data_IF_567853482881
#
_entry.id   IF_567853482881
#
_cell.length_a   1.000
_cell.length_b   1.000
_cell.length_c   1.000
_cell.angle_alpha   90.00
_cell.angle_beta   90.00
_cell.angle_gamma   90.00
#
_symmetry.space_group_name_H-M   'P 1'
#
loop_
_entity.id
_entity.type
_entity.pdbx_description
1 polymer ?
#
# COMPACT_ATOMS: atom_id res chain seq x y z
N UNK A 1 -41.51 -41.49 -57.26
CA UNK A 1 -40.56 -40.73 -57.18
C UNK A 1 -40.33 -39.47 -56.86
N UNK A 2 -40.12 -38.95 -55.36
CA UNK A 2 -40.05 -37.51 -54.92
C UNK A 2 -40.20 -37.33 -52.98
N UNK A 3 -38.61 -37.63 -52.84
CA UNK A 3 -38.50 -37.62 -51.30
C UNK A 3 -38.21 -35.85 -50.77
N UNK A 4 -38.99 -35.33 -50.33
CA UNK A 4 -38.83 -33.97 -49.57
C UNK A 4 -38.04 -34.39 -48.03
N UNK A 5 -36.43 -34.16 -47.98
CA UNK A 5 -35.61 -33.52 -47.15
C UNK A 5 -35.46 -32.30 -46.33
N UNK A 6 -36.46 -32.48 -45.44
CA UNK A 6 -36.17 -31.41 -44.15
C UNK A 6 -34.49 -31.34 -43.18
N UNK A 7 -34.00 -30.18 -43.87
CA UNK A 7 -32.64 -29.90 -42.88
C UNK A 7 -33.43 -28.94 -41.89
N UNK A 8 -32.81 -29.53 -40.87
CA UNK A 8 -33.21 -28.92 -39.95
C UNK A 8 -32.14 -28.14 -38.90
N UNK A 9 -32.20 -26.95 -39.18
CA UNK A 9 -30.76 -26.31 -39.06
C UNK A 9 -30.95 -25.95 -37.50
N UNK A 10 -30.39 -26.61 -36.42
CA UNK A 10 -29.77 -26.14 -34.97
C UNK A 10 -28.95 -24.79 -34.70
N UNK A 11 -29.35 -23.92 -34.32
CA UNK A 11 -29.80 -22.95 -34.46
C UNK A 11 -28.66 -23.14 -32.37
N UNK A 12 -27.29 -22.91 -32.39
CA UNK A 12 -26.94 -23.15 -31.12
C UNK A 12 -26.98 -21.66 -30.60
N UNK A 13 -27.56 -21.31 -29.74
CA UNK A 13 -27.47 -19.98 -29.15
C UNK A 13 -26.37 -19.97 -27.85
N UNK A 14 -24.92 -19.63 -28.27
CA UNK A 14 -23.96 -19.35 -27.22
C UNK A 14 -24.10 -18.64 -26.37
N UNK A 15 -24.96 -18.57 -25.35
CA UNK A 15 -25.53 -17.25 -23.90
C UNK A 15 -24.22 -16.69 -23.93
N UNK A 16 -24.33 -15.59 -23.31
CA UNK A 16 -22.46 -14.40 -22.88
C UNK A 16 -22.74 -15.53 -21.38
N UNK A 17 -21.69 -16.29 -21.27
CA UNK A 17 -20.58 -16.73 -20.33
C UNK A 17 -20.47 -15.96 -19.12
N UNK A 18 -20.89 -15.44 -18.14
CA UNK A 18 -20.67 -14.42 -16.98
C UNK A 18 -19.17 -14.37 -16.72
N UNK A 19 -18.44 -13.80 -16.79
CA UNK A 19 -17.22 -14.08 -15.99
C UNK A 19 -16.66 -14.28 -14.99
N UNK A 20 -16.54 -15.54 -14.62
CA UNK A 20 -16.18 -15.74 -13.14
C UNK A 20 -15.76 -14.47 -12.46
N UNK A 21 -15.87 -14.52 -11.10
CA UNK A 21 -15.22 -13.80 -10.41
C UNK A 21 -14.10 -14.33 -10.15
N UNK A 22 -12.95 -13.62 -10.28
CA UNK A 22 -11.16 -14.20 -10.23
C UNK A 22 -11.22 -14.35 -8.28
N UNK A 23 -11.02 -15.50 -8.40
CA UNK A 23 -11.14 -15.53 -7.10
C UNK A 23 -9.37 -16.01 -7.37
N UNK A 24 -8.67 -15.25 -6.72
CA UNK A 24 -6.64 -15.53 -6.39
C UNK A 24 -7.02 -16.90 -5.01
N UNK A 25 -6.14 -17.67 -5.59
CA UNK A 25 -6.41 -18.97 -4.55
C UNK A 25 -4.96 -18.96 -3.98
N UNK A 26 -4.96 -18.34 -3.37
CA UNK A 26 -3.08 -18.56 -2.66
C UNK A 26 -3.91 -17.57 -1.11
N UNK A 27 -3.23 -18.63 -0.05
CA UNK A 27 -3.23 -17.72 1.48
C UNK A 27 -3.94 -18.57 1.94
N UNK A 28 -4.36 -18.42 3.30
CA UNK A 28 -5.46 -19.29 4.70
C UNK A 28 -6.77 -18.91 4.26
N UNK A 29 -7.52 -19.88 4.06
CA UNK A 29 -8.76 -20.03 4.23
C UNK A 29 -9.53 -18.83 5.40
N UNK A 30 -8.49 -17.61 5.38
CA UNK A 30 -9.64 -16.68 6.27
C UNK A 30 -10.01 -15.38 5.68
N UNK A 31 -11.18 -14.34 6.10
CA UNK A 31 -11.17 -13.13 5.21
C UNK A 31 -9.75 -12.32 6.17
N UNK A 32 -9.65 -12.66 7.08
CA UNK A 32 -8.16 -11.43 7.39
C UNK A 32 -7.97 -12.45 8.25
N UNK A 33 -6.53 -11.43 8.80
CA UNK A 33 -5.24 -11.48 9.52
C UNK A 33 -4.92 -10.72 10.16
N UNK A 34 -5.39 -10.27 11.44
CA UNK A 34 -5.06 -9.28 12.62
C UNK A 34 -3.71 -9.89 13.34
N UNK A 35 -2.68 -9.30 13.28
CA UNK A 35 -1.48 -9.08 13.90
C UNK A 35 -0.99 -8.08 14.68
N UNK A 36 -0.82 -8.53 16.01
CA UNK A 36 -0.27 -7.52 17.31
C UNK A 36 1.11 -7.88 17.59
N UNK A 37 1.97 -7.04 17.85
CA UNK A 37 3.15 -6.77 18.09
C UNK A 37 3.45 -5.32 18.70
N UNK A 38 3.92 -5.61 20.46
CA UNK A 38 3.78 -4.91 20.99
C UNK A 38 2.56 -3.58 20.94
N UNK A 39 3.05 -2.44 20.41
CA UNK A 39 1.50 -1.56 20.69
C UNK A 39 1.14 -1.37 19.38
N UNK A 40 1.97 -1.71 17.96
CA UNK A 40 1.20 -2.01 16.87
C UNK A 40 0.53 -3.28 16.53
N UNK A 41 -0.71 -2.90 15.65
CA UNK A 41 -1.51 -3.88 14.79
C UNK A 41 -1.88 -3.58 13.53
N UNK A 42 -1.70 -4.91 13.09
CA UNK A 42 -1.63 -4.84 10.83
C UNK A 42 -2.92 -5.42 11.09
N UNK A 43 -3.56 -5.42 10.07
CA UNK A 43 -4.28 -5.96 9.54
C UNK A 43 -4.56 -6.05 8.12
N UNK A 44 -4.01 -7.33 8.03
CA UNK A 44 -4.37 -8.14 6.22
C UNK A 44 -5.40 -8.55 5.76
N UNK A 45 -6.04 -8.45 4.80
CA UNK A 45 -7.11 -8.74 4.69
C UNK A 45 -7.28 -9.64 2.69
N UNK A 46 -7.49 -10.81 2.58
CA UNK A 46 -7.72 -11.64 1.53
C UNK A 46 -8.34 -10.75 0.26
N UNK A 47 -9.40 -10.05 0.86
CA UNK A 47 -9.95 -9.40 -0.26
C UNK A 47 -8.99 -8.66 -1.42
N UNK A 48 -8.25 -7.93 -0.70
CA UNK A 48 -7.30 -7.23 -1.24
C UNK A 48 -6.28 -8.09 -1.58
N UNK A 49 -5.49 -8.96 -1.97
CA UNK A 49 -4.70 -10.51 -1.81
C UNK A 49 -3.81 -10.45 -0.84
N UNK A 50 -3.84 -9.98 0.41
CA UNK A 50 -3.81 -10.44 1.43
C UNK A 50 -2.06 -9.18 1.80
N UNK A 51 -3.13 -7.76 1.22
CA UNK A 51 -2.10 -6.77 1.75
C UNK A 51 -2.67 -6.06 3.05
N UNK A 52 -1.84 -5.13 3.11
CA UNK A 52 -2.01 -3.93 4.54
C UNK A 52 -3.72 -3.51 4.03
N UNK A 53 -4.32 -3.75 5.34
CA UNK A 53 -5.47 -2.79 5.21
C UNK A 53 -6.18 -1.93 6.32
N UNK A 54 -5.35 -2.03 7.62
CA UNK A 54 -5.23 -1.10 8.85
C UNK A 54 -4.13 -1.09 9.63
N UNK A 55 -3.65 -0.49 9.75
CA UNK A 55 -2.45 -0.20 10.67
C UNK A 55 -3.64 1.19 12.24
N UNK A 56 -3.35 0.02 13.52
CA UNK A 56 -3.66 0.64 15.19
C UNK A 56 -2.73 0.79 15.68
N UNK A 57 -2.52 1.74 16.49
CA UNK A 57 -1.33 1.97 17.16
C UNK A 57 -2.18 2.14 18.55
N UNK A 58 -1.62 1.67 19.73
CA UNK A 58 -2.24 1.09 21.39
C UNK A 58 -3.76 0.86 20.89
N UNK A 59 -4.04 0.01 20.34
CA UNK A 59 -5.56 0.06 19.87
C UNK A 59 -6.67 1.19 19.14
N UNK A 60 -5.75 1.99 18.94
CA UNK A 60 -6.67 3.05 18.30
C UNK A 60 -6.38 2.88 16.50
N UNK A 61 -7.24 2.87 15.90
CA UNK A 61 -7.18 3.00 14.41
C UNK A 61 -6.43 4.30 13.88
N UNK A 62 -5.06 4.21 13.31
CA UNK A 62 -4.73 5.20 12.63
C UNK A 62 -4.78 5.20 11.10
N UNK A 63 -5.25 4.54 10.48
CA UNK A 63 -5.98 4.25 8.97
C UNK A 63 -7.07 3.27 8.69
N UNK A 64 -7.78 3.85 7.64
CA UNK A 64 -9.06 3.12 7.34
C UNK A 64 -9.03 2.34 6.39
N UNK A 65 -10.22 1.47 6.64
CA UNK A 65 -10.80 0.15 5.73
C UNK A 65 -11.02 0.19 4.64
N UNK A 66 -11.21 1.46 4.11
CA UNK A 66 -12.33 1.52 3.15
C UNK A 66 -11.01 1.94 1.54
N UNK A 67 -9.88 1.61 1.78
CA UNK A 67 -8.90 2.41 0.74
C UNK A 67 -8.10 0.12 0.56
N UNK A 68 -7.48 0.28 -0.52
CA UNK A 68 -6.47 -0.52 -0.65
C UNK A 68 -4.89 -0.20 -0.77
N UNK A 69 -3.96 -0.81 -0.16
CA UNK A 69 -2.75 -0.86 0.42
C UNK A 69 -1.32 -1.51 -0.22
N UNK A 70 -0.35 -0.67 -0.75
CA UNK A 70 0.40 -2.18 -1.42
C UNK A 70 0.65 -1.27 -2.53
N UNK A 71 1.50 -2.36 -3.87
CA UNK A 71 2.34 -1.89 -4.69
C UNK A 71 0.99 -1.76 -5.89
N UNK A 72 0.90 -0.94 -7.04
CA UNK A 72 0.00 -0.71 -8.03
C UNK A 72 0.81 -0.12 -9.37
N UNK A 73 0.89 -0.51 -10.07
CA UNK A 73 1.57 0.00 -11.66
C UNK A 73 0.50 0.32 -12.42
N UNK A 74 0.89 2.09 -13.02
CA UNK A 74 -0.24 2.06 -14.21
C UNK A 74 0.62 2.23 -15.35
N UNK A 75 -0.25 1.20 -16.16
CA UNK A 75 0.00 0.88 -17.98
C UNK A 75 -0.30 2.39 -18.61
N UNK A 76 0.04 2.68 -19.81
CA UNK A 76 -0.38 3.90 -20.83
C UNK A 76 -1.72 2.83 -21.39
N UNK A 77 -2.79 3.10 -21.30
CA UNK A 77 -4.12 2.79 -22.21
C UNK A 77 -4.77 1.42 -21.50
N UNK A 78 -4.19 1.24 -20.63
CA UNK A 78 -4.72 -0.19 -19.47
C UNK A 78 -5.16 0.47 -18.38
N UNK A 79 -3.81 1.89 -17.86
CA UNK A 79 -4.67 1.84 -16.48
C UNK A 79 -3.58 1.20 -15.27
N UNK A 80 -4.60 0.99 -13.72
CA UNK A 80 -4.00 0.04 -12.53
C UNK A 80 -4.15 -1.25 -12.85
N UNK A 81 -3.30 -1.75 -12.38
CA UNK A 81 -2.55 -3.25 -12.16
C UNK A 81 -2.06 -3.39 -10.74
N UNK A 82 -2.28 -4.24 -9.87
CA UNK A 82 -2.23 -4.72 -9.01
C UNK A 82 -2.75 -4.13 -7.57
N UNK A 83 -2.43 -3.68 -6.07
CA UNK A 83 -3.20 -4.12 -5.34
C UNK A 83 -4.50 -3.67 -5.20
N UNK A 84 -5.58 -4.40 -5.27
CA UNK A 84 -7.06 -3.66 -4.97
C UNK A 84 -7.30 -3.53 -5.98
N UNK A 85 -6.76 -3.20 -7.35
CA UNK A 85 -7.37 -3.01 -8.68
C UNK A 85 -7.23 -4.43 -9.42
N UNK A 86 -8.45 -4.60 -9.53
CA UNK A 86 -8.90 -6.11 -10.21
C UNK A 86 -9.90 -5.56 -11.19
N UNK A 87 -9.92 -4.58 -11.48
CA UNK A 87 -10.88 -4.03 -12.65
C UNK A 87 -10.52 -4.09 -14.23
N UNK A 88 -8.76 -4.11 -13.87
CA UNK A 88 -8.14 -4.26 -15.54
C UNK A 88 -7.72 -5.34 -15.99
N UNK A 89 -6.76 -6.10 -14.68
CA UNK A 89 -5.74 -7.13 -14.75
C UNK A 89 -5.75 -7.81 -12.97
N UNK A 90 -5.98 -8.87 -12.96
CA UNK A 90 -5.43 -9.22 -11.33
C UNK A 90 -4.08 -9.11 -11.26
N UNK A 91 -3.12 -8.93 -10.72
CA UNK A 91 -1.97 -9.12 -10.20
C UNK A 91 -1.95 -10.69 -9.73
N UNK A 92 -1.05 -11.58 -10.24
CA UNK A 92 -0.23 -12.71 -10.07
C UNK A 92 0.27 -13.11 -8.80
N UNK A 93 -0.44 -13.67 -7.93
CA UNK A 93 0.04 -13.96 -6.32
C UNK A 93 0.75 -15.11 -6.71
N UNK A 94 1.89 -15.30 -6.07
CA UNK A 94 2.75 -16.45 -6.40
C UNK A 94 3.06 -17.55 -4.82
N UNK A 95 3.49 -16.13 -3.98
CA UNK A 95 3.37 -17.03 -2.94
C UNK A 95 2.92 -16.00 -1.53
N UNK A 96 2.87 -16.61 -0.10
CA UNK A 96 2.90 -16.02 1.00
C UNK A 96 3.57 -16.56 2.16
N UNK A 97 4.28 -16.45 3.01
CA UNK A 97 5.23 -16.74 3.99
C UNK A 97 5.32 -15.49 5.24
N UNK A 98 4.08 -16.23 6.25
CA UNK A 98 4.29 -15.54 7.75
C UNK A 98 5.25 -15.89 8.58
N UNK A 99 5.88 -15.56 9.45
CA UNK A 99 6.81 -15.00 10.65
C UNK A 99 6.07 -14.51 11.91
N UNK A 100 6.53 -15.50 12.80
CA UNK A 100 6.38 -14.60 14.42
C UNK A 100 7.61 -14.91 14.90
N UNK A 101 8.00 -14.33 15.60
CA UNK A 101 9.36 -14.22 16.59
C UNK A 101 10.52 -15.13 16.11
N UNK A 102 10.62 -14.87 14.70
CA UNK A 102 11.53 -15.72 13.83
C UNK A 102 11.29 -16.84 13.12
N UNK A 103 10.06 -17.28 13.63
CA UNK A 103 9.62 -18.73 13.20
C UNK A 103 8.37 -18.49 12.23
N UNK A 104 8.68 -19.63 11.07
CA UNK A 104 7.69 -19.42 10.16
C UNK A 104 6.33 -20.31 10.51
N UNK A 105 5.33 -19.55 10.45
CA UNK A 105 3.88 -19.86 11.01
C UNK A 105 3.02 -20.96 9.51
N UNK A 106 2.83 -22.09 9.57
CA UNK A 106 2.71 -22.67 8.06
C UNK A 106 1.25 -23.00 7.95
N UNK A 107 0.34 -22.68 9.47
CA UNK A 107 -0.91 -22.65 9.23
C UNK A 107 -1.37 -21.30 9.64
N UNK A 108 -1.81 -19.84 9.35
CA UNK A 108 -1.64 -18.69 9.87
C UNK A 108 -3.12 -18.90 10.80
N UNK A 109 -3.43 -18.25 11.62
CA UNK A 109 -4.58 -18.11 12.42
C UNK A 109 -5.61 -16.64 11.75
N UNK A 110 -6.78 -16.28 12.47
CA UNK A 110 -7.19 -15.49 12.10
C UNK A 110 -6.60 -14.08 13.26
N UNK A 111 -5.97 -14.47 14.00
CA UNK A 111 -5.27 -14.00 15.30
C UNK A 111 -4.09 -14.54 15.24
N UNK A 112 -2.46 -13.53 15.06
CA UNK A 112 -1.25 -13.75 15.46
C UNK A 112 -0.32 -12.42 15.88
N UNK A 113 -0.10 -12.92 16.94
CA UNK A 113 0.87 -11.97 17.84
C UNK A 113 1.82 -12.72 18.47
N UNK A 114 2.90 -11.66 18.69
CA UNK A 114 4.84 -12.16 19.45
C UNK A 114 5.15 -10.38 19.16
N UNK A 115 6.34 -10.67 19.76
CA UNK A 115 7.32 -9.78 19.56
C UNK A 115 7.84 -9.13 18.44
N UNK A 116 8.15 -9.84 17.76
CA UNK A 116 7.84 -9.49 16.10
C UNK A 116 7.11 -10.09 14.81
N UNK A 117 6.78 -9.68 13.90
CA UNK A 117 6.53 -10.30 12.91
C UNK A 117 6.89 -9.89 11.36
N UNK A 118 6.96 -11.05 10.07
CA UNK A 118 7.59 -10.70 9.19
C UNK A 118 6.18 -11.34 8.48
N UNK A 119 5.91 -11.14 7.35
CA UNK A 119 5.73 -11.30 5.99
C UNK A 119 5.54 -11.34 4.78
N UNK A 120 6.15 -12.39 4.11
CA UNK A 120 6.40 -11.94 2.88
C UNK A 120 5.71 -12.46 1.61
N UNK A 121 5.52 -11.54 0.90
CA UNK A 121 4.37 -11.67 -0.58
C UNK A 121 5.19 -11.57 -1.50
N UNK A 122 5.10 -12.69 -2.37
CA UNK A 122 5.81 -12.59 -3.74
C UNK A 122 4.36 -12.85 -4.72
N UNK A 123 4.69 -12.06 -6.03
CA UNK A 123 3.70 -11.79 -7.05
C UNK A 123 4.71 -11.55 -8.34
N UNK A 124 3.92 -11.51 -9.05
CA UNK A 124 4.24 -10.85 -10.21
C UNK A 124 2.67 -10.24 -11.27
N UNK A 125 3.42 -8.68 -11.80
CA UNK A 125 2.50 -8.20 -12.72
C UNK A 125 3.56 -7.97 -13.68
N UNK A 126 2.43 -8.69 -14.78
CA UNK A 126 3.19 -8.78 -16.09
C UNK A 126 4.30 -9.14 -16.16
N UNK A 127 5.66 -7.74 -16.70
CA UNK A 127 6.92 -7.84 -16.96
C UNK A 127 7.33 -7.97 -15.55
N UNK A 128 6.90 -7.61 -14.54
CA UNK A 128 7.49 -7.17 -13.18
C UNK A 128 7.47 -8.28 -12.20
N UNK A 129 8.13 -8.69 -11.81
CA UNK A 129 8.39 -9.68 -10.39
C UNK A 129 8.74 -8.98 -9.05
N UNK A 130 7.92 -8.80 -8.06
CA UNK A 130 7.20 -8.18 -7.25
C UNK A 130 7.74 -8.95 -5.62
N UNK A 131 8.60 -8.96 -4.56
CA UNK A 131 8.67 -9.21 -3.30
C UNK A 131 8.02 -7.92 -2.37
N UNK A 132 6.99 -8.13 -1.64
CA UNK A 132 6.63 -7.11 -0.99
C UNK A 132 6.63 -7.64 0.77
N UNK A 133 7.48 -7.35 1.44
CA UNK A 133 7.72 -7.23 2.87
C UNK A 133 7.46 -6.51 3.87
N UNK A 134 6.60 -7.12 4.72
CA UNK A 134 5.97 -6.48 6.03
C UNK A 134 6.41 -6.80 7.60
N UNK A 135 7.02 -5.90 8.16
CA UNK A 135 7.97 -6.30 8.98
C UNK A 135 6.97 -5.47 10.29
N UNK A 136 7.21 -6.11 12.16
CA UNK A 136 6.70 -5.43 12.69
C UNK A 136 7.19 -6.00 13.90
N UNK A 137 8.17 -4.44 14.55
CA UNK A 137 9.41 -4.58 15.31
C UNK A 137 9.59 -3.72 16.00
N UNK A 138 9.78 -3.66 17.20
CA UNK A 138 10.36 -2.44 18.43
C UNK A 138 9.29 -1.57 18.13
N UNK A 139 7.87 -1.50 17.91
CA UNK A 139 6.79 -0.80 17.35
C UNK A 139 7.14 0.27 16.39
N UNK A 140 7.35 -0.60 15.32
CA UNK A 140 7.63 0.09 13.72
C UNK A 140 6.74 -0.84 13.04
N UNK A 141 6.31 -0.49 11.98
CA UNK A 141 5.87 -0.90 10.87
C UNK A 141 7.08 -1.27 10.02
N UNK A 142 8.06 -1.67 9.27
CA UNK A 142 8.85 -1.46 8.13
C UNK A 142 7.73 -2.34 6.65
N UNK A 143 8.00 -1.11 5.60
CA UNK A 143 7.39 -2.25 4.56
C UNK A 143 8.48 -2.20 3.54
N UNK A 144 9.06 -3.40 2.68
CA UNK A 144 10.24 -3.35 1.75
C UNK A 144 9.64 -3.28 0.08
N UNK A 145 9.95 -2.87 -0.63
CA UNK A 145 9.43 -3.49 -2.06
C UNK A 145 10.71 -3.93 -3.18
N UNK A 146 10.07 -4.64 -3.31
CA UNK A 146 11.79 -4.76 -4.52
C UNK A 146 11.08 -5.27 -5.78
N UNK A 147 11.33 -5.19 -6.63
CA UNK A 147 11.02 -4.78 -8.09
C UNK A 147 11.75 -5.40 -9.07
N UNK A 148 11.92 -6.62 -9.91
CA UNK A 148 12.10 -6.57 -10.78
C UNK A 148 11.80 -6.84 -12.16
N UNK A 149 12.47 -6.42 -13.45
CA UNK A 149 11.81 -6.55 -14.48
C UNK A 149 12.76 -7.00 -16.01
N UNK A 150 11.67 -7.95 -15.87
CA UNK A 150 11.85 -9.48 -17.29
C UNK A 150 11.66 -8.79 -18.19
N UNK A 151 11.08 -7.66 -18.63
CA UNK A 151 10.94 -6.93 -20.05
C UNK A 151 11.00 -5.46 -19.74
N UNK A 152 11.58 -5.01 -21.08
CA UNK A 152 11.18 -3.41 -20.82
C UNK A 152 9.55 -3.10 -20.69
N UNK A 153 9.21 -1.67 -20.25
CA UNK A 153 7.59 -1.53 -19.89
C UNK A 153 7.69 -0.08 -19.70
N UNK A 154 6.78 0.49 -20.66
CA UNK A 154 6.05 1.85 -20.41
C UNK A 154 5.46 1.97 -19.38
N UNK A 155 5.58 3.43 -18.08
CA UNK A 155 4.52 3.14 -16.88
C UNK A 155 4.35 4.60 -16.73
N UNK A 156 2.99 4.93 -16.39
CA UNK A 156 2.48 6.62 -16.42
C UNK A 156 2.90 6.75 -15.29
N UNK A 157 3.01 5.75 -14.11
CA UNK A 157 3.29 5.91 -12.60
C UNK A 157 3.21 4.53 -12.06
N UNK A 158 4.23 4.35 -10.63
CA UNK A 158 4.21 3.66 -9.99
C UNK A 158 3.25 3.65 -8.60
N UNK A 159 2.78 3.26 -7.85
CA UNK A 159 2.76 3.19 -6.33
C UNK A 159 3.28 2.42 -5.62
N UNK A 160 3.99 2.54 -4.77
CA UNK A 160 4.70 1.32 -3.80
C UNK A 160 4.28 1.25 -2.29
N UNK A 161 3.97 2.24 -1.82
CA UNK A 161 3.70 2.54 -0.05
C UNK A 161 2.00 3.19 -0.58
N UNK A 162 1.36 3.14 0.42
CA UNK A 162 0.32 3.65 0.58
C UNK A 162 -0.16 3.66 1.94
N UNK A 163 -0.98 4.38 2.70
CA UNK A 163 -1.40 4.90 4.17
C UNK A 163 -2.47 5.86 3.85
N UNK A 164 -3.75 4.83 4.24
CA UNK A 164 -5.18 5.85 3.98
C UNK A 164 -5.42 6.03 5.47
N UNK A 165 -4.88 7.14 5.85
CA UNK A 165 -4.98 7.64 7.40
C UNK A 165 -6.17 7.84 7.88
N UNK A 166 -6.75 8.19 8.73
CA UNK A 166 -8.53 8.28 8.92
C UNK A 166 -8.63 9.87 8.38
N UNK A 167 -9.70 9.80 8.41
CA UNK A 167 -10.03 11.32 7.68
C UNK A 167 -10.14 12.74 8.92
N UNK A 168 -10.17 11.94 10.21
CA UNK A 168 -9.71 12.73 11.53
C UNK A 168 -8.65 13.33 11.52
N UNK A 169 -7.35 12.34 10.81
CA UNK A 169 -6.18 12.99 10.79
C UNK A 169 -6.13 14.81 10.41
N UNK A 170 -5.49 15.44 10.81
CA UNK A 170 -5.96 17.29 11.11
C UNK A 170 -5.09 17.98 9.97
N UNK A 171 -3.73 17.22 10.36
CA UNK A 171 -2.35 18.35 9.80
C UNK A 171 -1.60 17.03 9.66
N UNK A 172 -0.47 17.55 8.32
CA UNK A 172 0.31 17.04 8.03
C UNK A 172 1.65 17.61 8.13
N UNK A 173 2.58 17.17 8.38
CA UNK A 173 4.30 17.85 8.35
C UNK A 173 4.96 16.87 7.85
N UNK A 174 5.65 17.70 6.63
CA UNK A 174 7.01 16.86 5.62
C UNK A 174 8.23 17.37 5.69
N UNK A 175 9.01 16.66 5.99
CA UNK A 175 10.65 17.33 5.95
C UNK A 175 11.48 16.63 5.24
N UNK A 176 12.99 17.35 4.54
CA UNK A 176 13.88 16.47 4.16
C UNK A 176 15.21 17.08 5.16
N UNK A 177 16.09 15.82 5.34
CA UNK A 177 17.04 16.12 6.00
C UNK A 177 17.82 17.09 5.36
N UNK A 178 18.45 17.09 3.96
CA UNK A 178 19.17 18.29 3.22
C UNK A 178 18.56 19.22 3.76
N UNK A 179 17.39 20.27 4.03
CA UNK A 179 16.83 21.26 4.43
C UNK A 179 15.94 20.94 5.54
N UNK A 180 16.45 21.08 7.20
CA UNK A 180 15.52 20.55 8.10
C UNK A 180 14.70 21.68 8.48
N UNK A 181 15.39 23.04 8.45
CA UNK A 181 14.51 24.58 8.53
C UNK A 181 13.37 24.05 8.01
N UNK A 182 13.16 23.40 6.90
CA UNK A 182 12.36 23.51 5.42
C UNK A 182 10.95 23.46 5.27
N UNK A 183 10.68 22.22 6.60
CA UNK A 183 9.49 21.33 6.97
C UNK A 183 8.47 22.20 6.37
N UNK A 184 7.70 21.61 5.84
CA UNK A 184 5.97 22.05 5.51
C UNK A 184 5.11 21.49 6.57
N UNK A 185 4.45 22.54 6.83
CA UNK A 185 3.37 22.32 7.72
C UNK A 185 2.37 22.97 7.38
N UNK A 186 1.20 21.72 7.21
CA UNK A 186 -0.23 22.13 6.70
C UNK A 186 -1.26 21.63 6.87
N UNK A 187 -2.43 21.93 7.46
CA UNK A 187 -3.83 21.71 7.79
C UNK A 187 -4.40 20.88 6.28
N UNK A 188 -4.73 20.29 7.10
CA UNK A 188 -5.86 19.37 6.32
C UNK A 188 -7.27 19.42 6.39
N UNK A 189 -7.65 20.26 5.11
CA UNK A 189 -9.16 20.70 5.27
C UNK A 189 -10.11 19.78 4.94
N UNK A 190 -11.14 19.87 5.60
CA UNK A 190 -12.50 18.76 5.21
C UNK A 190 -13.39 20.35 4.49
N UNK A 191 -13.10 20.49 3.06
CA UNK A 191 -13.91 21.36 2.63
C UNK A 191 -14.11 20.47 1.21
N UNK A 192 -14.92 21.01 0.41
CA UNK A 192 -14.86 20.31 -0.84
C UNK A 192 -14.14 21.39 -2.21
N UNK A 193 -13.57 22.19 -2.08
CA UNK A 193 -12.65 22.86 -2.45
C UNK A 193 -10.81 22.04 -2.52
N UNK A 194 -10.56 21.03 -1.60
CA UNK A 194 -9.40 20.10 -1.60
C UNK A 194 -10.21 19.16 -1.77
N UNK A 195 -10.99 18.32 -2.01
CA UNK A 195 -11.51 17.32 -2.68
C UNK A 195 -10.47 16.88 -3.74
N UNK A 196 -10.22 15.68 -3.50
CA UNK A 196 -9.98 15.05 -4.60
C UNK A 196 -8.57 15.90 -5.56
N UNK A 197 -8.05 16.48 -4.41
CA UNK A 197 -6.67 16.84 -4.01
C UNK A 197 -5.49 17.01 -3.34
N UNK A 198 -4.09 17.26 -3.78
CA UNK A 198 -2.84 16.37 -3.18
C UNK A 198 -2.21 17.22 -2.81
N UNK A 199 -2.20 17.77 -0.97
CA UNK A 199 -1.92 18.45 -0.02
C UNK A 199 -0.62 18.78 -0.61
N UNK A 200 0.27 17.83 -0.49
CA UNK A 200 2.18 17.72 -0.98
C UNK A 200 2.02 16.65 -2.68
N UNK A 201 3.02 17.03 -2.81
CA UNK A 201 3.65 16.11 -4.31
C UNK A 201 5.25 17.09 -4.82
N UNK A 202 6.22 16.28 -3.63
CA UNK A 202 7.11 16.81 -3.30
C UNK A 202 8.20 15.35 -3.27
N UNK A 203 8.81 15.66 -3.50
CA UNK A 203 10.06 14.41 -2.90
C UNK A 203 10.86 14.88 -1.30
N UNK A 204 10.64 14.14 -0.46
CA UNK A 204 10.70 14.16 1.04
C UNK A 204 10.73 12.90 1.63
N UNK A 205 11.92 13.11 2.85
CA UNK A 205 12.14 12.18 3.26
C UNK A 205 11.53 11.50 4.46
N UNK A 206 10.76 11.90 4.75
CA UNK A 206 9.63 12.05 6.02
C UNK A 206 8.88 12.94 6.20
N UNK A 207 7.59 12.38 6.22
CA UNK A 207 6.21 12.84 6.70
C UNK A 207 5.64 12.40 8.01
N UNK A 208 4.74 13.38 8.35
CA UNK A 208 4.17 12.92 9.51
C UNK A 208 2.54 13.55 9.56
N UNK A 209 1.38 12.69 10.35
CA UNK A 209 0.28 13.12 10.50
C UNK A 209 -0.46 13.13 11.70
N UNK A 210 -0.73 13.68 11.92
CA UNK A 210 -1.63 14.31 13.35
C UNK A 210 -3.13 13.73 13.63
N UNK A 211 -3.43 12.92 14.55
CA UNK A 211 -4.80 12.26 15.14
C UNK A 211 -5.31 12.81 16.25
N UNK A 212 -6.12 14.25 16.05
CA UNK A 212 -6.21 15.44 17.34
C UNK A 212 -7.41 14.25 18.06
N UNK A 213 -7.95 13.46 18.07
CA UNK A 213 -9.27 13.01 18.93
C UNK A 213 -8.39 12.20 19.62
N UNK A 214 -7.24 11.35 19.47
CA UNK A 214 -6.33 10.25 20.12
C UNK A 214 -5.16 10.86 20.42
N UNK A 215 -4.95 11.98 19.78
CA UNK A 215 -3.67 12.76 20.01
C UNK A 215 -2.20 11.78 20.26
N UNK A 216 -2.65 11.28 18.77
CA UNK A 216 -1.32 10.34 18.12
C UNK A 216 -0.79 10.64 16.76
N UNK A 217 0.21 10.05 16.69
CA UNK A 217 0.61 10.82 15.22
C UNK A 217 1.69 9.40 14.78
N UNK A 218 1.99 9.39 13.66
CA UNK A 218 2.78 8.94 12.80
C UNK A 218 4.01 9.25 12.14
N UNK A 219 4.88 8.53 11.73
CA UNK A 219 6.35 9.44 10.92
C UNK A 219 6.24 8.43 10.02
N UNK A 220 6.33 8.61 8.71
CA UNK A 220 6.88 7.40 7.41
C UNK A 220 7.89 7.97 7.11
N UNK A 221 8.91 7.22 7.03
CA UNK A 221 10.38 7.57 6.52
C UNK A 221 10.84 6.66 5.56
N UNK A 222 11.12 7.03 4.20
CA UNK A 222 11.53 7.24 3.33
C UNK A 222 13.54 6.51 4.08
N UNK A 223 13.67 4.90 3.82
CA UNK A 223 15.25 4.63 3.83
C UNK A 223 15.70 3.92 2.83
N UNK A 224 14.97 3.56 1.60
CA UNK A 224 16.04 3.29 0.64
C UNK A 224 14.68 3.60 -0.93
N UNK A 225 15.53 4.38 -1.97
CA UNK A 225 14.57 4.07 -3.01
C UNK A 225 15.69 4.21 -4.25
N UNK A 226 15.56 3.53 -5.61
CA UNK A 226 16.43 3.80 -6.61
C UNK A 226 16.48 4.77 -7.48
N UNK A 227 17.62 5.51 -7.03
CA UNK A 227 17.98 7.01 -7.71
C UNK A 227 17.70 7.17 -9.07
N UNK A 228 17.60 5.78 -9.74
CA UNK A 228 16.39 5.66 -11.12
C UNK A 228 15.71 6.45 -11.26
N UNK A 229 14.75 5.84 -10.08
CA UNK A 229 13.11 5.77 -10.37
C UNK A 229 12.35 6.67 -10.05
N UNK A 230 13.00 7.59 -9.52
CA UNK A 230 12.57 8.98 -8.74
C UNK A 230 11.91 8.33 -7.72
N UNK A 231 11.56 9.36 -6.21
CA UNK A 231 10.39 9.38 -5.20
C UNK A 231 9.86 10.25 -4.89
N UNK A 232 8.13 10.22 -5.09
CA UNK A 232 7.67 11.83 -4.88
C UNK A 232 6.43 11.49 -3.43
N UNK A 233 6.47 12.04 -2.53
CA UNK A 233 5.38 11.66 -1.75
C UNK A 233 4.44 12.81 -2.21
N UNK A 234 3.38 12.03 -1.76
CA UNK A 234 1.92 12.67 -1.89
C UNK A 234 1.18 12.24 -0.79
N UNK A 235 -0.04 12.97 -0.80
CA UNK A 235 -1.02 12.94 -0.03
C UNK A 235 -2.17 13.18 -0.56
N UNK A 236 -3.34 12.51 -0.92
CA UNK A 236 -4.65 12.49 -1.69
C UNK A 236 -5.47 12.61 -0.45
N UNK A 237 -6.67 13.60 -1.20
CA UNK A 237 -7.28 13.81 -0.06
C UNK A 237 -8.61 13.36 -0.72
N UNK A 238 -9.47 12.27 0.29
CA UNK A 238 -11.09 12.39 -0.14
C UNK A 238 -11.83 12.24 0.90
N UNK A 239 -12.47 13.64 1.39
CA UNK A 239 -13.04 14.16 2.41
C UNK A 239 -13.92 13.58 2.78
N UNK A 240 -14.41 13.19 4.21
CA UNK A 240 -15.06 12.02 5.33
C UNK A 240 -14.58 11.06 5.07
N UNK A 241 -13.53 10.36 4.08
CA UNK A 241 -13.03 8.90 3.72
C UNK A 241 -11.85 8.69 4.09
N UNK A 242 -10.69 9.62 3.84
CA UNK A 242 -9.35 9.17 3.89
C UNK A 242 -8.06 10.42 3.74
N UNK A 243 -7.30 10.54 4.65
CA UNK A 243 -5.73 11.31 3.88
C UNK A 243 -4.88 10.32 3.37
N UNK A 244 -4.92 9.57 2.33
CA UNK A 244 -4.25 8.58 1.34
C UNK A 244 -2.68 9.06 1.00
N UNK A 245 -1.57 8.50 1.57
CA UNK A 245 -0.50 8.83 1.42
C UNK A 245 -0.11 7.97 0.29
N UNK A 246 0.83 8.52 -0.74
CA UNK A 246 1.59 7.16 -1.42
C UNK A 246 2.75 7.94 -1.70
N UNK A 247 3.67 6.79 -2.34
CA UNK A 247 4.97 7.02 -2.38
C UNK A 247 5.10 6.63 -4.00
N UNK A 248 5.27 7.45 -5.44
CA UNK A 248 5.22 7.15 -6.17
C UNK A 248 6.97 7.38 -6.66
N UNK A 249 6.56 5.74 -7.84
CA UNK A 249 7.83 6.35 -8.66
C UNK A 249 7.49 6.18 -10.63
N UNK A 250 8.78 6.24 -11.11
CA UNK A 250 8.74 5.81 -12.86
C UNK A 250 7.51 6.67 -12.97
N UNK A 251 7.31 8.17 -13.08
CA UNK A 251 5.79 9.25 -13.66
C UNK A 251 6.58 9.13 -14.95
N UNK A 252 5.99 8.82 -15.72
CA UNK A 252 5.96 8.55 -17.22
C UNK A 252 7.12 8.03 -17.80
N UNK A 253 7.72 6.77 -17.23
CA UNK A 253 9.36 6.30 -17.39
C UNK A 253 8.77 5.29 -18.17
N UNK A 254 10.01 4.81 -18.83
CA UNK A 254 9.76 3.33 -19.34
C UNK A 254 11.32 2.54 -18.53
N UNK A 255 10.77 1.93 -18.38
CA UNK A 255 11.61 0.66 -16.99
C UNK A 255 12.40 -0.43 -17.98
N UNK A 256 13.69 -0.20 -18.00
CA UNK A 256 14.96 -0.84 -18.69
C UNK A 256 14.29 -2.76 -18.49
N UNK A 257 14.31 -3.19 -19.67
CA UNK A 257 14.77 -5.33 -18.85
C UNK A 257 15.96 -4.86 -17.98
N UNK A 258 15.67 -6.12 -17.32
CA UNK A 258 16.61 -6.40 -16.08
C UNK A 258 16.87 -5.48 -14.99
N UNK A 259 16.18 -4.17 -14.82
CA UNK A 259 15.82 -3.69 -14.20
C UNK A 259 15.95 -4.07 -12.76
N UNK A 260 16.57 -4.05 -11.83
CA UNK A 260 16.31 -4.39 -9.89
C UNK A 260 16.17 -2.59 -9.52
N UNK A 261 15.20 -2.91 -8.68
CA UNK A 261 15.30 -1.62 -7.32
C UNK A 261 14.54 -2.02 -6.58
N UNK A 262 15.06 -1.68 -5.36
CA UNK A 262 13.94 -1.45 -3.67
C UNK A 262 13.97 -0.20 -3.29
N UNK A 263 12.27 -0.42 -2.47
CA UNK A 263 12.06 0.68 -1.59
C UNK A 263 11.88 0.01 -0.56
N UNK A 264 12.39 0.75 0.45
CA UNK A 264 12.00 0.58 2.01
C UNK A 264 11.36 1.61 2.75
N UNK A 265 10.48 1.62 3.66
CA UNK A 265 10.08 2.52 4.38
C UNK A 265 9.53 2.01 5.82
N UNK A 266 9.57 2.71 7.12
CA UNK A 266 9.39 2.64 8.15
C UNK A 266 8.28 3.84 8.68
N UNK A 267 7.18 3.49 9.38
CA UNK A 267 6.28 4.00 9.84
C UNK A 267 6.54 4.06 10.86
N UNK A 268 7.15 4.67 12.31
CA UNK A 268 6.56 4.79 13.48
C UNK A 268 5.15 5.58 14.07
N UNK A 269 5.44 5.40 15.16
CA UNK A 269 4.21 6.09 15.77
C UNK A 269 4.42 6.68 17.37
N UNK A 270 3.78 8.07 17.66
CA UNK A 270 3.74 8.61 19.14
C UNK A 270 2.79 9.10 19.58
N UNK A 271 2.95 9.96 20.48
CA UNK A 271 1.86 10.45 21.39
C UNK A 271 1.75 12.13 21.58
N UNK A 272 1.45 12.85 21.54
CA UNK A 272 1.14 14.21 22.20
C UNK A 272 0.42 15.18 21.56
N UNK A 273 0.45 16.44 22.76
CA UNK A 273 0.01 17.18 22.15
C UNK A 273 -0.20 17.95 20.56
N UNK A 274 -1.05 18.97 20.06
CA UNK A 274 -0.92 19.67 19.19
C UNK A 274 0.10 20.50 18.76
N UNK A 275 0.66 20.99 19.90
CA UNK A 275 2.06 21.85 20.02
C UNK A 275 3.06 21.60 20.16
N UNK A 276 3.16 19.81 21.15
CA UNK A 276 4.34 19.63 20.96
C UNK A 276 4.59 18.48 19.97
N UNK A 277 3.99 17.84 19.39
CA UNK A 277 3.38 16.91 18.14
C UNK A 277 4.95 17.23 17.16
N UNK A 278 5.13 18.64 16.57
CA UNK A 278 6.07 18.69 15.49
C UNK A 278 7.84 18.52 15.77
N UNK A 279 7.64 19.07 17.22
CA UNK A 279 9.48 18.23 17.86
C UNK A 279 9.38 17.17 18.10
N UNK A 280 8.15 16.44 18.73
CA UNK A 280 7.97 14.66 19.00
C UNK A 280 8.36 14.26 17.46
N UNK A 281 7.57 14.65 16.52
CA UNK A 281 7.63 13.76 14.88
C UNK A 281 8.92 14.45 14.22
N UNK A 282 9.63 15.35 14.43
CA UNK A 282 11.47 15.28 14.14
C UNK A 282 11.92 14.42 14.94
N UNK A 283 11.96 14.46 16.10
CA UNK A 283 12.40 13.67 17.18
C UNK A 283 12.82 12.03 16.38
N UNK A 284 11.04 11.24 16.51
CA UNK A 284 11.19 10.47 15.57
C UNK A 284 11.87 9.92 14.54
N UNK A 285 11.42 11.06 13.58
CA UNK A 285 11.67 11.23 11.90
C UNK A 285 13.36 10.64 11.75
N UNK A 286 14.10 11.20 13.10
CA UNK A 286 15.60 11.18 12.80
C UNK A 286 16.28 9.73 13.65
N UNK A 287 14.83 9.20 14.27
CA UNK A 287 15.66 7.83 14.90
C UNK A 287 15.54 6.60 13.82
N UNK A 288 14.03 7.29 13.11
CA UNK A 288 14.02 6.26 12.45
C UNK A 288 15.10 6.18 11.02
N UNK A 289 15.84 7.05 10.85
CA UNK A 289 16.73 6.94 10.00
C UNK A 289 18.46 6.26 10.16
N UNK A 290 17.69 5.77 11.80
CA UNK A 290 19.36 4.96 11.97
C UNK A 290 19.00 3.20 11.97
#
# INVERSE_FOLDING_TARGET
MKRFGCILLLLFLSGPVAAQAFVPNLGPDLPSITVRCGEVTLKLRRHSQWTPARIDFRGTPMTTERSAYGTVFRYPEIGFIGTGHLENEPEELQSLTFYVDGKEVVTPTAELSGETFRFVRESKIRGFRLTNVFEIKEDRLYETTTVAADVETPLDLVYHFMHAWTPTVSVLMAGSDAKPEADLIQPLLNDDAVHHKFYINAAVDWMSVYEPGSQQFAVSRLLETPATAGSTSKVWNVVGTYRKYYLTAFQNQTVPKGFKGTWRMVTGFGEGDREQWPAAARTLASELSK
#
